data_IF_960139621545
#
_entry.id   IF_960139621545
#
_cell.length_a   1.000
_cell.length_b   1.000
_cell.length_c   1.000
_cell.angle_alpha   90.00
_cell.angle_beta   90.00
_cell.angle_gamma   90.00
#
_symmetry.space_group_name_H-M   'P 1'
#
loop_
_entity.id
_entity.type
_entity.pdbx_description
1 polymer ?
#
# COMPACT_ATOMS: atom_id res chain seq x y z
N UNK A 1 -5.27 18.23 5.52
CA UNK A 1 -5.40 17.36 4.48
C UNK A 1 -3.89 16.14 4.76
N UNK A 2 -3.77 15.21 4.00
CA UNK A 2 -2.56 14.42 3.85
C UNK A 2 -2.91 13.10 3.77
N UNK A 3 -1.90 12.14 3.66
CA UNK A 3 -1.97 10.66 3.28
C UNK A 3 -2.80 9.90 4.29
N UNK A 4 -2.13 10.08 5.50
CA UNK A 4 -2.92 9.87 6.97
C UNK A 4 -4.35 9.32 7.17
N UNK A 5 -5.20 10.43 6.23
CA UNK A 5 -6.62 10.98 6.14
C UNK A 5 -7.52 9.63 4.95
N UNK A 6 -6.66 9.14 4.16
CA UNK A 6 -7.15 8.40 2.66
C UNK A 6 -6.49 7.18 2.43
N UNK A 7 -5.51 6.50 3.11
CA UNK A 7 -5.23 5.58 3.21
C UNK A 7 -4.02 5.42 4.25
N UNK A 8 -3.91 3.80 5.26
CA UNK A 8 -3.00 3.43 5.96
C UNK A 8 -2.38 2.39 5.50
N UNK A 9 -1.25 2.10 6.08
CA UNK A 9 -0.61 0.90 5.98
C UNK A 9 -0.02 0.53 7.19
N UNK A 10 -0.05 -0.81 7.79
CA UNK A 10 0.26 -1.06 9.63
C UNK A 10 1.93 -1.41 9.74
N UNK A 11 2.38 -1.00 8.68
CA UNK A 11 4.21 -0.84 8.51
C UNK A 11 4.54 0.63 8.31
N UNK A 12 3.73 1.42 8.26
CA UNK A 12 4.34 2.60 7.54
C UNK A 12 3.50 4.32 8.79
N UNK A 13 4.05 5.24 9.02
CA UNK A 13 3.28 6.10 9.92
C UNK A 13 2.18 6.60 8.81
N UNK A 14 1.17 7.40 9.81
CA UNK A 14 0.03 7.51 9.12
C UNK A 14 0.50 9.39 9.22
N UNK A 15 0.24 10.17 8.35
CA UNK A 15 1.32 11.66 8.42
C UNK A 15 -0.41 12.53 7.78
N UNK A 16 -0.90 13.34 8.79
CA UNK A 16 -1.67 14.58 7.86
C UNK A 16 -1.53 16.00 8.63
N UNK A 17 -1.74 16.69 7.61
CA UNK A 17 -1.23 18.15 8.43
C UNK A 17 -3.23 19.04 8.44
N UNK A 18 -3.10 19.88 9.65
CA UNK A 18 -3.91 20.95 9.68
C UNK A 18 -3.56 21.92 9.63
N UNK A 19 -4.77 22.63 8.79
CA UNK A 19 -4.76 24.54 8.81
C UNK A 19 -5.39 24.87 9.35
N UNK A 20 -4.89 25.86 10.15
CA UNK A 20 -5.50 27.06 10.87
C UNK A 20 -6.15 27.45 10.17
N UNK A 21 -7.75 28.22 10.25
CA UNK A 21 -8.49 29.92 9.53
C UNK A 21 -8.43 30.20 10.65
N UNK A 22 -8.51 31.93 10.31
CA UNK A 22 -9.29 32.57 10.83
C UNK A 22 -10.98 32.29 10.79
N UNK A 23 -11.71 33.10 11.32
CA UNK A 23 -13.05 33.17 10.74
C UNK A 23 -13.85 33.70 9.83
N UNK A 24 -12.87 34.29 9.12
CA UNK A 24 -13.71 34.56 7.40
C UNK A 24 -12.83 33.53 6.37
N UNK A 25 -12.39 32.62 7.02
CA UNK A 25 -11.78 31.73 6.26
C UNK A 25 -10.30 32.03 5.74
N UNK A 26 -9.56 32.96 5.91
CA UNK A 26 -7.91 32.71 5.72
C UNK A 26 -7.12 32.31 6.17
N UNK A 27 -6.07 31.53 5.57
CA UNK A 27 -5.13 31.17 6.56
C UNK A 27 -4.55 31.61 7.60
N UNK A 28 -4.61 31.27 8.81
CA UNK A 28 -3.57 31.81 9.95
C UNK A 28 -1.67 31.72 9.75
N UNK A 29 -1.44 32.51 10.46
CA UNK A 29 0.42 32.94 9.74
C UNK A 29 0.90 32.71 11.28
N UNK A 30 0.55 32.58 12.20
CA UNK A 30 0.93 32.47 13.34
C UNK A 30 0.31 30.81 14.26
N UNK A 31 0.99 30.03 15.13
CA UNK A 31 1.27 28.96 15.81
C UNK A 31 0.61 29.49 17.06
N UNK A 32 0.39 28.28 17.76
CA UNK A 32 0.03 28.15 19.10
C UNK A 32 -1.64 27.71 19.67
N UNK A 33 -2.22 27.71 18.79
CA UNK A 33 -3.68 27.14 18.71
C UNK A 33 -3.48 25.55 19.17
N UNK A 34 -4.36 24.92 20.28
CA UNK A 34 -4.53 23.46 20.80
C UNK A 34 -5.48 23.12 20.34
N UNK A 35 -4.77 21.91 19.13
CA UNK A 35 -5.78 20.94 18.48
C UNK A 35 -5.79 19.87 19.45
N UNK A 36 -7.34 19.30 19.30
CA UNK A 36 -7.13 18.05 19.82
C UNK A 36 -7.40 17.44 19.45
N UNK A 37 -6.99 16.16 19.51
CA UNK A 37 -6.02 14.66 18.15
C UNK A 37 -6.61 13.67 18.77
N UNK A 38 -7.93 12.92 18.77
CA UNK A 38 -8.42 11.82 19.07
C UNK A 38 -7.93 10.51 17.87
N UNK A 39 -7.19 9.75 17.81
CA UNK A 39 -7.78 8.40 17.15
C UNK A 39 -7.60 7.36 17.54
N UNK A 40 -8.55 7.01 17.30
CA UNK A 40 -8.99 5.14 17.91
C UNK A 40 -9.10 4.26 16.72
N UNK A 41 -8.00 3.32 17.29
CA UNK A 41 -7.68 2.23 15.68
C UNK A 41 -8.76 0.81 16.67
N UNK A 42 -8.28 -0.69 15.95
CA UNK A 42 -9.36 -1.58 16.10
C UNK A 42 -8.69 -1.98 17.05
N UNK A 43 -7.53 -1.82 18.31
CA UNK A 43 -7.40 -2.23 19.41
C UNK A 43 -7.31 -0.97 20.60
N UNK A 44 -8.14 -0.18 20.27
CA UNK A 44 -8.05 1.25 21.11
C UNK A 44 -7.64 2.51 20.74
N UNK A 45 -6.81 3.36 22.01
CA UNK A 45 -6.89 4.49 21.63
C UNK A 45 -5.33 4.55 20.98
N UNK A 46 -4.75 5.20 20.14
CA UNK A 46 -3.59 5.69 19.17
C UNK A 46 -3.14 7.04 19.56
N UNK A 47 -1.78 7.46 20.06
CA UNK A 47 -1.03 7.95 20.31
C UNK A 47 -0.79 9.15 19.61
N UNK A 48 -1.31 10.11 18.71
CA UNK A 48 -0.74 11.16 17.68
C UNK A 48 0.35 11.61 18.64
N UNK A 49 1.16 12.15 17.84
CA UNK A 49 2.33 13.20 18.00
C UNK A 49 1.96 14.47 16.97
N UNK A 50 1.31 15.60 18.04
CA UNK A 50 1.36 16.84 16.89
C UNK A 50 2.43 18.10 17.45
N UNK A 51 2.84 18.29 15.81
CA UNK A 51 3.66 19.06 16.02
C UNK A 51 2.89 20.70 15.61
N UNK A 52 3.33 22.13 15.83
CA UNK A 52 3.02 23.15 15.80
C UNK A 52 3.90 23.63 14.62
N UNK A 53 3.85 24.42 13.60
CA UNK A 53 4.74 24.65 12.99
C UNK A 53 5.27 26.08 13.01
N UNK A 54 4.04 26.81 13.57
CA UNK A 54 4.24 27.98 14.01
C UNK A 54 3.77 29.12 12.65
N UNK A 55 3.15 28.07 11.99
CA UNK A 55 3.03 29.32 10.30
C UNK A 55 1.56 29.22 10.56
N UNK A 56 0.73 28.62 11.28
CA UNK A 56 -0.81 28.22 11.10
C UNK A 56 -1.02 26.51 10.73
N UNK A 57 0.16 26.29 10.38
CA UNK A 57 -0.26 24.34 10.15
C UNK A 57 0.42 23.68 11.55
N UNK A 58 -0.71 22.69 11.56
CA UNK A 58 -0.49 21.64 12.40
C UNK A 58 0.51 20.00 12.11
N UNK A 59 1.68 19.43 12.31
CA UNK A 59 1.50 18.04 11.47
C UNK A 59 1.56 17.37 12.52
N UNK A 60 0.23 15.98 11.90
CA UNK A 60 0.15 15.02 13.06
C UNK A 60 0.65 14.32 12.08
N UNK A 61 1.40 13.34 13.32
CA UNK A 61 2.33 11.94 12.54
C UNK A 61 1.35 11.04 13.74
N UNK A 62 1.20 9.38 13.44
CA UNK A 62 0.70 8.72 14.44
C UNK A 62 1.38 7.63 13.76
N UNK A 63 1.14 6.35 14.40
CA UNK A 63 1.41 4.83 13.85
C UNK A 63 0.50 3.54 13.95
N UNK A 64 0.00 3.50 13.19
CA UNK A 64 -1.31 2.44 12.82
C UNK A 64 -0.65 1.27 13.20
N UNK A 65 -0.22 0.71 13.96
CA UNK A 65 0.29 -0.62 14.41
C UNK A 65 -0.64 -2.29 13.86
N UNK A 66 -1.92 -1.78 13.74
CA UNK A 66 -2.61 -2.81 13.41
C UNK A 66 -3.78 -2.58 11.93
N UNK A 67 -3.80 -3.80 11.23
CA UNK A 67 -4.74 -3.41 10.23
C UNK A 67 -6.65 -3.19 10.78
N UNK A 68 -7.17 -2.47 9.96
CA UNK A 68 -8.08 -2.24 10.46
C UNK A 68 -9.18 -0.74 10.35
N UNK A 69 -10.30 -0.58 10.79
CA UNK A 69 -10.43 1.13 10.25
C UNK A 69 -10.16 2.09 12.06
N UNK A 70 -9.70 3.07 11.46
CA UNK A 70 -9.11 4.14 12.24
C UNK A 70 -10.55 4.88 12.23
N UNK A 71 -10.96 5.82 13.53
CA UNK A 71 -11.54 6.47 13.67
C UNK A 71 -11.27 7.77 14.19
N UNK A 72 -10.78 9.23 13.25
CA UNK A 72 -9.86 10.04 13.46
C UNK A 72 -10.92 11.16 13.85
N UNK A 73 -10.36 12.25 14.99
CA UNK A 73 -11.14 12.79 15.14
C UNK A 73 -10.47 14.30 15.54
N UNK A 74 -10.56 15.53 15.32
CA UNK A 74 -9.59 16.67 15.44
C UNK A 74 -10.95 17.72 15.66
N UNK A 75 -10.66 18.33 16.75
CA UNK A 75 -11.19 19.53 17.51
C UNK A 75 -10.54 20.65 17.45
N UNK A 76 -11.31 21.66 17.71
CA UNK A 76 -10.36 22.76 18.51
C UNK A 76 -11.97 23.78 18.98
N UNK A 77 -11.20 23.75 20.57
CA UNK A 77 -12.25 24.25 21.53
C UNK A 77 -13.25 23.15 21.67
N UNK A 78 -13.34 21.95 22.08
CA UNK A 78 -14.30 21.28 21.81
C UNK A 78 -15.05 21.20 21.11
N UNK A 79 -14.75 21.38 20.44
CA UNK A 79 -15.96 21.28 18.66
C UNK A 79 -14.95 20.87 17.56
N UNK A 80 -15.96 19.62 16.92
CA UNK A 80 -14.72 19.08 15.77
C UNK A 80 -15.11 20.35 14.33
N UNK A 81 -13.87 19.77 13.92
CA UNK A 81 -12.94 20.82 12.60
C UNK A 81 -13.81 20.46 11.69
N UNK A 82 -14.11 21.20 10.49
CA UNK A 82 -14.28 20.64 8.98
C UNK A 82 -14.11 19.29 8.54
N UNK A 83 -14.95 18.39 8.25
CA UNK A 83 -14.81 17.21 7.76
C UNK A 83 -13.81 15.75 8.86
N UNK A 84 -14.62 16.57 10.12
CA UNK A 84 -14.04 15.32 11.32
C UNK A 84 -15.53 15.33 11.78
N UNK A 85 -15.85 13.95 12.24
CA UNK A 85 -14.59 12.82 12.60
C UNK A 85 -14.62 12.40 10.99
N UNK A 86 -13.43 11.73 10.83
CA UNK A 86 -13.28 10.77 9.61
C UNK A 86 -12.79 9.86 9.72
N UNK A 87 -13.18 8.58 9.01
CA UNK A 87 -12.91 6.92 9.31
C UNK A 87 -11.56 6.70 7.86
N UNK A 88 -10.85 6.16 8.54
CA UNK A 88 -9.66 5.45 7.29
C UNK A 88 -9.42 3.87 7.67
N UNK A 89 -9.04 3.55 6.80
CA UNK A 89 -8.89 2.02 6.58
C UNK A 89 -7.35 1.58 5.99
N UNK A 90 -6.60 1.12 7.74
CA UNK A 90 -5.44 0.88 7.41
C UNK A 90 -5.26 -0.68 7.32
N UNK A 91 -4.53 -1.07 6.12
CA UNK A 91 -4.25 -2.26 5.51
C UNK A 91 -2.79 -2.75 5.81
N UNK A 92 -2.78 -4.16 5.75
CA UNK A 92 -1.50 -5.08 6.21
C UNK A 92 -0.45 -4.35 5.23
N UNK A 93 0.44 -3.78 5.64
CA UNK A 93 1.91 -3.48 5.40
C UNK A 93 2.34 -4.75 4.11
N UNK A 94 3.37 -4.84 3.16
CA UNK A 94 3.96 -5.93 2.84
C UNK A 94 5.59 -5.87 3.70
N UNK A 95 5.48 -7.28 4.45
CA UNK A 95 6.76 -7.59 4.72
C UNK A 95 7.77 -8.01 3.86
N UNK A 96 8.57 -6.58 3.63
CA UNK A 96 9.28 -6.97 2.66
C UNK A 96 10.79 -7.71 2.66
N UNK A 97 11.49 -8.43 4.46
CA UNK A 97 12.24 -9.02 4.87
C UNK A 97 11.87 -10.60 4.40
N UNK A 98 10.70 -11.13 4.41
CA UNK A 98 9.68 -12.06 4.15
C UNK A 98 9.35 -12.45 2.98
N UNK A 99 9.80 -11.39 2.10
CA UNK A 99 8.83 -11.11 0.70
C UNK A 99 10.26 -11.74 -0.03
N UNK A 100 9.87 -12.99 -0.93
CA UNK A 100 10.84 -13.66 -1.94
C UNK A 100 10.17 -13.49 -2.88
N UNK A 101 10.82 -14.31 -4.29
CA UNK A 101 10.47 -14.20 -5.71
C UNK A 101 9.51 -15.55 -5.19
N UNK A 102 8.24 -15.40 -5.98
CA UNK A 102 7.49 -16.56 -5.82
C UNK A 102 7.41 -17.32 -7.24
N UNK A 103 6.21 -17.79 -8.29
CA UNK A 103 6.10 -18.77 -9.05
C UNK A 103 6.56 -17.89 -10.58
N UNK A 104 7.74 -18.24 -11.36
CA UNK A 104 8.22 -17.62 -12.71
C UNK A 104 7.23 -19.10 -13.63
N UNK A 105 7.02 -18.12 -14.64
CA UNK A 105 6.57 -18.85 -16.09
C UNK A 105 6.97 -18.44 -17.24
N UNK A 106 7.23 -19.00 -18.52
CA UNK A 106 7.97 -18.46 -19.61
C UNK A 106 7.11 -19.63 -20.66
N UNK A 107 6.61 -18.68 -21.40
CA UNK A 107 6.20 -19.44 -22.57
C UNK A 107 6.55 -19.67 -23.87
N UNK A 108 7.33 -20.65 -24.90
CA UNK A 108 7.73 -20.61 -25.70
C UNK A 108 6.77 -21.23 -27.21
N UNK A 109 6.68 -20.11 -28.26
CA UNK A 109 6.15 -20.18 -29.20
C UNK A 109 6.96 -21.35 -30.26
N UNK A 110 6.63 -21.99 -30.69
CA UNK A 110 7.24 -23.28 -31.59
C UNK A 110 7.16 -22.58 -33.23
N UNK A 111 7.70 -22.81 -33.48
CA UNK A 111 7.76 -21.94 -35.24
C UNK A 111 8.09 -23.27 -36.06
N UNK A 112 7.92 -23.40 -37.35
CA UNK A 112 8.00 -24.03 -38.35
C UNK A 112 9.25 -24.60 -39.21
N UNK A 113 9.73 -24.92 -40.41
CA UNK A 113 10.55 -24.64 -41.12
C UNK A 113 10.94 -23.29 -42.06
N UNK A 114 9.66 -22.62 -42.12
CA UNK A 114 9.27 -21.74 -42.76
C UNK A 114 9.53 -20.02 -41.39
N UNK A 115 9.33 -20.64 -40.52
CA UNK A 115 9.19 -19.73 -40.06
C UNK A 115 8.41 -19.16 -39.37
N UNK A 116 7.20 -19.99 -39.72
CA UNK A 116 5.41 -19.27 -39.17
C UNK A 116 5.07 -20.29 -37.96
N UNK A 117 4.47 -19.74 -37.25
CA UNK A 117 4.20 -20.13 -35.83
C UNK A 117 3.29 -21.07 -36.18
N UNK A 118 3.59 -22.25 -35.27
CA UNK A 118 2.94 -23.63 -35.06
C UNK A 118 1.63 -23.31 -34.72
N UNK A 119 0.48 -24.00 -34.48
CA UNK A 119 -0.95 -23.77 -34.36
C UNK A 119 -1.32 -25.50 -33.92
N UNK A 120 -0.27 -25.75 -33.58
CA UNK A 120 -1.17 -27.53 -32.89
C UNK A 120 0.83 -27.68 -32.05
N UNK A 121 -0.01 -28.41 -31.18
CA UNK A 121 1.36 -29.02 -30.02
C UNK A 121 1.71 -30.74 -30.60
N UNK A 122 2.17 -31.34 -29.51
CA UNK A 122 2.65 -32.62 -30.03
C UNK A 122 4.51 -32.79 -30.32
N UNK A 123 5.04 -31.74 -29.85
CA UNK A 123 6.29 -31.52 -30.23
C UNK A 123 7.32 -32.15 -28.75
N UNK A 124 8.13 -32.91 -28.15
CA UNK A 124 8.74 -32.65 -27.93
C UNK A 124 9.51 -31.62 -26.75
N UNK A 125 9.13 -30.67 -26.17
CA UNK A 125 10.07 -29.83 -25.50
C UNK A 125 10.62 -30.19 -24.29
N UNK A 126 11.90 -29.78 -24.05
CA UNK A 126 12.77 -29.96 -22.74
C UNK A 126 13.26 -28.75 -22.53
N UNK A 127 12.74 -28.42 -21.00
CA UNK A 127 13.49 -27.19 -20.05
C UNK A 127 14.52 -27.91 -19.15
N UNK A 128 15.31 -27.36 -19.26
CA UNK A 128 16.28 -27.23 -18.01
C UNK A 128 17.04 -26.03 -17.36
N UNK A 129 16.72 -26.17 -15.72
CA UNK A 129 16.95 -24.87 -15.32
C UNK A 129 18.41 -25.41 -14.19
N UNK A 130 19.48 -25.17 -14.84
CA UNK A 130 20.60 -24.98 -14.07
C UNK A 130 21.00 -23.82 -13.18
N UNK A 131 20.72 -24.48 -11.15
CA UNK A 131 21.32 -23.51 -10.28
C UNK A 131 21.79 -23.96 -9.25
N UNK A 132 21.80 -24.02 -8.48
CA UNK A 132 22.77 -24.35 -7.06
C UNK A 132 21.73 -25.34 -6.24
N UNK A 133 20.17 -25.27 -6.60
CA UNK A 133 19.06 -25.54 -6.06
C UNK A 133 18.34 -26.94 -7.33
N UNK A 134 17.59 -27.69 -6.29
CA UNK A 134 17.21 -28.71 -6.94
C UNK A 134 15.78 -27.86 -7.65
N UNK A 135 15.20 -27.78 -8.88
CA UNK A 135 14.24 -26.76 -8.97
C UNK A 135 13.27 -27.67 -10.22
N UNK A 136 11.88 -28.05 -9.20
CA UNK A 136 10.98 -28.54 -9.59
C UNK A 136 9.49 -27.52 -10.81
N UNK A 137 9.99 -28.58 -11.79
CA UNK A 137 8.91 -27.15 -13.05
C UNK A 137 8.01 -28.07 -13.10
N UNK A 138 6.75 -27.31 -14.10
CA UNK A 138 6.22 -28.18 -14.46
C UNK A 138 5.98 -27.91 -16.43
N UNK A 139 5.80 -28.88 -17.03
CA UNK A 139 5.86 -28.25 -18.61
C UNK A 139 4.71 -28.46 -19.04
N UNK A 140 3.90 -27.62 -19.86
CA UNK A 140 2.45 -28.12 -19.99
C UNK A 140 2.79 -27.44 -22.35
N UNK A 141 2.09 -28.67 -22.97
CA UNK A 141 1.81 -28.45 -24.46
C UNK A 141 0.25 -27.82 -24.11
N UNK A 142 0.44 -26.51 -24.22
CA UNK A 142 -0.90 -25.98 -24.83
C UNK A 142 -1.80 -26.23 -26.12
N UNK A 143 -1.11 -27.15 -26.73
CA UNK A 143 -1.75 -27.67 -27.86
C UNK A 143 -2.19 -26.79 -29.25
N UNK A 144 -1.60 -25.33 -29.01
CA UNK A 144 -2.02 -24.54 -29.97
C UNK A 144 -0.45 -23.81 -30.63
N UNK A 145 0.32 -24.81 -30.78
CA UNK A 145 2.04 -24.59 -30.93
C UNK A 145 2.86 -23.70 -29.80
N UNK A 146 2.06 -23.43 -28.67
CA UNK A 146 2.99 -22.68 -27.44
C UNK A 146 3.16 -23.86 -26.27
N UNK A 147 4.26 -23.41 -25.61
CA UNK A 147 4.77 -25.09 -24.46
C UNK A 147 5.11 -23.64 -23.52
N UNK A 148 4.49 -24.08 -22.26
CA UNK A 148 4.52 -22.93 -20.90
C UNK A 148 5.80 -23.88 -19.99
N UNK A 149 6.41 -23.76 -19.54
CA UNK A 149 7.34 -24.26 -17.91
C UNK A 149 7.27 -23.14 -16.93
N UNK A 150 6.38 -23.51 -15.98
CA UNK A 150 6.60 -23.13 -14.61
C UNK A 150 7.11 -23.18 -13.50
N UNK A 151 7.93 -22.43 -13.06
CA UNK A 151 9.17 -23.25 -11.65
C UNK A 151 9.29 -21.79 -10.92
#
# INVERSE_FOLDING_TARGET
>A
EGPGLESLVDNEPGEFRIHAVDRDGNPRSDGGDKFDVDITGPKGNVKPQVTDNGDGTYDVVFDPEHPGNYDINVGYEGAPIKDMPTKVRCKEGTDCDNSGFGVFSFTVQARDKRGENKTFGGDQFDVEIAGPGETEFEKTDNNDGTYTAVY
#
